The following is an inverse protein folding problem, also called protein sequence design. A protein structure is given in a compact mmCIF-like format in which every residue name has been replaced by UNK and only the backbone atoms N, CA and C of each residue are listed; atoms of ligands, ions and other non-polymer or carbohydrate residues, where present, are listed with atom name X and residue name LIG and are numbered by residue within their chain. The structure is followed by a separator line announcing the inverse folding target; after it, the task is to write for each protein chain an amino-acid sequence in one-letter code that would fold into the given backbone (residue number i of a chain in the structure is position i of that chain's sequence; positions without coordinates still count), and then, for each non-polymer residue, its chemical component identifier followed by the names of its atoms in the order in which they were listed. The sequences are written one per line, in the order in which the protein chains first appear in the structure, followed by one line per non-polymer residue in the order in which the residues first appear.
data_IF_250021131804
#
_entry.id   IF_250021131804
#
_cell.length_a   1.000
_cell.length_b   1.000
_cell.length_c   1.000
_cell.angle_alpha   90.00
_cell.angle_beta   90.00
_cell.angle_gamma   90.00
#
_symmetry.space_group_name_H-M   'P 1'
#
loop_
_entity.id
_entity.type
_entity.pdbx_description
1 polymer ?
#
# COMPACT_ATOMS: atom_id res chain seq x y z
N UNK A 1 36.12 38.70 -24.76
CA UNK A 1 36.80 38.07 -25.09
C UNK A 1 36.73 36.53 -25.71
N UNK A 2 37.09 36.48 -27.61
CA UNK A 2 36.21 35.40 -28.26
C UNK A 2 38.24 35.06 -28.80
N UNK A 3 38.64 33.69 -28.46
CA UNK A 3 39.80 33.14 -28.40
C UNK A 3 39.93 32.39 -29.77
N UNK A 4 40.19 32.57 -30.86
CA UNK A 4 40.23 31.72 -32.51
C UNK A 4 41.61 31.31 -32.11
N UNK A 5 41.47 29.92 -32.37
CA UNK A 5 42.91 28.87 -32.40
C UNK A 5 42.99 28.31 -34.28
N UNK A 6 43.53 28.81 -35.03
CA UNK A 6 43.99 27.95 -36.16
C UNK A 6 45.08 27.35 -36.25
N UNK A 7 45.39 25.76 -36.57
CA UNK A 7 46.33 25.76 -37.41
C UNK A 7 46.23 24.00 -36.96
N UNK A 8 47.03 23.47 -37.68
CA UNK A 8 47.17 23.24 -39.24
C UNK A 8 47.46 21.20 -39.40
N UNK A 9 46.92 21.29 -40.55
CA UNK A 9 46.87 19.66 -41.27
C UNK A 9 48.96 19.88 -41.38
N UNK A 10 48.77 18.63 -41.02
CA UNK A 10 50.68 17.81 -41.69
C UNK A 10 50.24 16.45 -42.09
N UNK A 11 50.49 15.89 -43.19
CA UNK A 11 50.10 14.47 -43.41
C UNK A 11 51.37 13.60 -43.73
N UNK A 12 51.53 12.37 -43.53
CA UNK A 12 52.12 11.22 -44.32
C UNK A 12 52.62 9.89 -43.31
N UNK A 13 52.22 8.67 -43.15
CA UNK A 13 51.73 7.74 -44.59
C UNK A 13 52.64 6.38 -43.97
N UNK A 14 52.05 5.25 -44.10
CA UNK A 14 52.11 3.82 -44.11
C UNK A 14 51.13 3.05 -43.64
N UNK A 15 50.26 2.43 -44.84
CA UNK A 15 51.10 1.25 -45.63
C UNK A 15 50.71 -0.43 -45.12
N UNK A 16 50.47 -1.25 -45.58
CA UNK A 16 50.16 -2.54 -45.39
C UNK A 16 48.88 -2.74 -44.32
N UNK A 17 48.89 -3.96 -44.17
CA UNK A 17 48.17 -5.09 -45.38
C UNK A 17 46.72 -5.38 -45.57
N UNK A 18 46.42 -5.77 -46.97
CA UNK A 18 45.00 -6.09 -47.33
C UNK A 18 44.85 -7.78 -46.64
N UNK A 19 43.83 -7.73 -45.83
CA UNK A 19 42.97 -9.36 -46.32
C UNK A 19 41.30 -9.28 -46.54
N UNK A 20 40.57 -9.43 -47.97
CA UNK A 20 39.93 -9.07 -47.96
C UNK A 20 38.53 -9.73 -47.56
N UNK A 21 37.62 -9.34 -46.53
CA UNK A 21 36.22 -10.37 -46.46
C UNK A 21 35.01 -9.84 -47.30
N UNK A 22 34.49 -10.34 -48.35
CA UNK A 22 33.13 -10.00 -48.84
C UNK A 22 32.09 -9.52 -48.44
N UNK A 23 31.88 -8.20 -48.81
CA UNK A 23 30.54 -7.53 -48.04
C UNK A 23 29.20 -8.31 -48.86
N UNK A 24 28.48 -8.89 -48.34
CA UNK A 24 27.09 -9.31 -48.67
C UNK A 24 26.61 -8.67 -47.63
N UNK A 25 25.68 -7.29 -48.53
CA UNK A 25 24.56 -6.80 -48.12
C UNK A 25 23.32 -7.33 -48.10
N UNK A 26 22.66 -7.57 -46.92
CA UNK A 26 21.73 -8.79 -46.79
C UNK A 26 20.65 -7.80 -45.44
N UNK A 27 19.73 -7.27 -46.08
CA UNK A 27 18.67 -6.99 -45.06
C UNK A 27 18.39 -5.89 -44.52
N UNK A 28 17.80 -5.04 -44.56
CA UNK A 28 16.72 -4.67 -43.24
C UNK A 28 16.93 -5.01 -41.94
N UNK A 29 16.89 -4.54 -41.20
CA UNK A 29 17.08 -5.25 -39.75
C UNK A 29 15.83 -5.46 -39.43
N UNK A 30 15.14 -6.85 -39.45
CA UNK A 30 14.25 -6.98 -39.01
C UNK A 30 14.26 -6.73 -37.28
N UNK A 31 12.53 -5.76 -37.07
CA UNK A 31 12.53 -4.95 -36.21
C UNK A 31 13.15 -5.75 -34.47
N UNK A 32 14.60 -4.74 -34.05
CA UNK A 32 14.46 -5.42 -32.27
C UNK A 32 13.38 -5.59 -31.90
N UNK A 33 12.96 -6.76 -31.58
CA UNK A 33 11.97 -7.08 -30.33
C UNK A 33 12.36 -6.75 -28.99
N UNK A 34 13.03 -5.48 -28.96
CA UNK A 34 12.85 -5.63 -27.42
C UNK A 34 12.48 -5.74 -26.75
N UNK A 35 11.76 -7.01 -26.54
CA UNK A 35 11.23 -7.21 -25.59
C UNK A 35 11.86 -7.05 -24.21
N UNK A 36 11.30 -5.87 -23.57
CA UNK A 36 11.83 -5.59 -21.93
C UNK A 36 11.27 -7.27 -21.11
N UNK A 37 11.85 -7.84 -21.80
CA UNK A 37 11.71 -9.52 -20.79
C UNK A 37 12.11 -8.41 -19.55
N UNK A 38 11.63 -7.80 -18.63
CA UNK A 38 11.66 -7.36 -17.18
C UNK A 38 11.73 -9.21 -16.33
N UNK A 39 12.45 -9.73 -16.54
CA UNK A 39 12.69 -10.27 -15.09
C UNK A 39 12.67 -9.72 -13.95
N UNK A 40 11.01 -10.31 -13.34
CA UNK A 40 10.01 -10.34 -12.22
C UNK A 40 11.58 -9.76 -11.67
N UNK A 41 11.18 -8.44 -10.84
CA UNK A 41 12.27 -7.96 -9.66
C UNK A 41 12.12 -9.15 -9.08
N UNK A 42 13.37 -10.08 -8.59
CA UNK A 42 13.32 -10.62 -7.49
C UNK A 42 13.34 -10.05 -6.09
N UNK A 43 12.47 -9.23 -5.76
CA UNK A 43 12.25 -8.50 -4.47
C UNK A 43 10.96 -9.31 -4.01
N UNK A 44 11.61 -10.37 -2.98
CA UNK A 44 11.23 -11.48 -2.50
C UNK A 44 10.01 -11.12 -1.71
N UNK A 45 9.05 -11.53 -2.17
CA UNK A 45 7.82 -10.82 -2.16
C UNK A 45 7.18 -11.67 -0.78
N UNK A 46 6.72 -11.29 -0.02
CA UNK A 46 6.22 -12.47 1.23
C UNK A 46 4.88 -12.75 0.77
N UNK A 47 5.26 -14.32 1.50
CA UNK A 47 3.69 -14.88 1.66
C UNK A 47 2.57 -14.10 2.08
N UNK A 48 1.68 -13.76 1.71
CA UNK A 48 0.37 -13.48 2.18
C UNK A 48 -0.33 -13.97 2.83
N UNK A 49 -0.42 -15.74 1.86
CA UNK A 49 -1.68 -16.31 2.13
C UNK A 49 -2.31 -16.71 3.90
N UNK A 50 -1.09 -16.38 4.62
CA UNK A 50 -1.64 -16.22 6.49
C UNK A 50 -2.21 -15.36 6.29
N UNK A 51 -2.31 -14.48 5.76
CA UNK A 51 -3.46 -12.78 5.91
C UNK A 51 -4.86 -13.44 5.39
N UNK A 52 -5.06 -14.37 4.20
CA UNK A 52 -6.65 -14.82 3.73
C UNK A 52 -7.95 -14.77 4.60
N UNK A 53 -8.70 -14.78 4.57
CA UNK A 53 -9.83 -14.75 5.38
C UNK A 53 -9.63 -14.60 6.48
N UNK A 54 -8.96 -13.91 6.96
CA UNK A 54 -8.50 -12.96 8.38
C UNK A 54 -9.02 -12.22 8.61
N UNK A 55 -9.73 -11.89 9.90
CA UNK A 55 -10.04 -10.78 10.71
C UNK A 55 -9.27 -9.66 11.08
N UNK A 56 -9.27 -8.62 11.48
CA UNK A 56 -8.41 -7.70 12.27
C UNK A 56 -9.71 -6.60 12.86
N UNK A 57 -8.86 -5.77 14.05
CA UNK A 57 -9.95 -5.03 14.47
C UNK A 57 -8.93 -3.94 15.19
N UNK A 58 -9.15 -2.72 15.50
CA UNK A 58 -8.66 -2.23 16.76
C UNK A 58 -9.18 -2.40 17.69
N UNK A 59 -8.40 -2.69 19.00
CA UNK A 59 -8.17 -3.21 20.19
C UNK A 59 -8.67 -1.37 20.69
N UNK A 60 -9.47 -1.85 22.23
CA UNK A 60 -10.01 -0.56 23.16
C UNK A 60 -8.94 0.50 23.07
N UNK A 61 -7.38 -0.10 23.55
CA UNK A 61 -6.53 1.18 23.92
C UNK A 61 -6.05 1.90 22.76
N UNK A 62 -5.92 1.57 21.54
CA UNK A 62 -5.71 2.36 20.29
C UNK A 62 -7.40 2.87 19.94
N UNK A 63 -8.37 2.91 20.26
CA UNK A 63 -9.30 3.67 19.61
C UNK A 63 -9.21 5.02 19.54
N UNK A 64 -8.21 5.46 20.52
CA UNK A 64 -8.47 6.82 19.74
C UNK A 64 -7.64 7.45 18.52
N UNK A 65 -8.75 8.37 18.01
CA UNK A 65 -8.53 8.77 16.60
C UNK A 65 -8.61 10.65 16.52
N UNK A 66 -8.02 11.36 15.73
CA UNK A 66 -8.43 12.80 15.24
C UNK A 66 -8.86 13.20 14.29
N UNK A 67 -10.26 13.81 14.21
CA UNK A 67 -10.74 14.72 13.35
C UNK A 67 -10.44 16.10 13.04
N UNK A 68 -10.15 16.18 11.99
CA UNK A 68 -9.79 17.93 11.44
C UNK A 68 -10.67 18.45 10.71
N UNK A 69 -10.18 19.66 11.08
CA UNK A 69 -11.46 20.64 10.19
C UNK A 69 -10.34 22.16 9.79
N UNK A 70 -10.25 22.04 8.52
CA UNK A 70 -9.40 23.80 7.87
C UNK A 70 -9.83 24.79 7.78
N UNK A 71 -11.54 24.87 8.01
CA UNK A 71 -11.87 26.03 8.16
C UNK A 71 -11.82 27.20 8.66
N UNK A 72 -12.64 28.61 8.61
CA UNK A 72 -12.06 29.75 9.00
C UNK A 72 -11.69 29.70 10.46
N UNK A 73 -12.07 28.44 11.21
CA UNK A 73 -12.11 28.15 12.86
C UNK A 73 -11.14 26.49 12.88
N UNK A 74 -9.78 26.76 12.34
CA UNK A 74 -9.58 25.81 12.39
C UNK A 74 -9.53 24.88 13.67
N UNK A 75 -9.98 22.88 13.57
CA UNK A 75 -10.15 22.29 14.77
C UNK A 75 -9.83 21.26 14.55
N UNK A 76 -8.94 20.59 15.96
CA UNK A 76 -9.11 18.98 15.97
C UNK A 76 -10.02 18.38 17.22
N UNK A 77 -10.58 17.21 17.16
CA UNK A 77 -11.46 16.82 17.45
C UNK A 77 -11.04 15.41 17.70
N UNK A 78 -10.97 14.60 19.06
CA UNK A 78 -11.14 13.86 19.35
C UNK A 78 -12.05 12.46 19.12
N UNK A 79 -11.95 11.75 18.27
CA UNK A 79 -12.98 10.61 17.86
C UNK A 79 -12.79 8.93 18.63
N UNK A 80 -13.77 8.16 18.42
CA UNK A 80 -13.64 6.96 18.97
C UNK A 80 -13.71 6.08 17.54
N UNK A 81 -12.46 5.82 16.96
CA UNK A 81 -12.89 5.04 15.89
C UNK A 81 -12.25 3.70 16.11
N UNK A 82 -13.34 2.69 15.76
CA UNK A 82 -13.52 1.46 15.45
C UNK A 82 -13.55 0.88 14.18
N UNK A 83 -12.69 0.18 13.63
CA UNK A 83 -12.05 -0.07 12.36
C UNK A 83 -11.99 -1.79 12.28
N UNK A 84 -12.29 -2.25 11.30
CA UNK A 84 -12.27 -4.11 11.21
C UNK A 84 -11.85 -3.79 9.74
N UNK A 85 -10.78 -4.92 9.91
CA UNK A 85 -10.45 -5.46 8.49
C UNK A 85 -10.87 -6.93 8.19
N UNK A 86 -10.84 -7.00 7.26
CA UNK A 86 -11.22 -8.43 6.42
C UNK A 86 -10.29 -8.95 5.38
N UNK A 87 -9.78 -9.64 5.24
CA UNK A 87 -8.67 -9.73 3.81
C UNK A 87 -9.20 -11.08 3.31
N UNK A 88 -9.76 -11.25 2.33
CA UNK A 88 -10.68 -12.26 1.63
C UNK A 88 -9.32 -12.60 0.77
N UNK A 89 -8.48 -12.13 -0.28
CA UNK A 89 -7.54 -12.49 -1.20
C UNK A 89 -6.24 -12.15 -0.74
N UNK A 90 -5.24 -12.74 -1.66
CA UNK A 90 -3.74 -12.04 -1.95
C UNK A 90 -3.91 -12.45 -3.25
N UNK A 91 -2.74 -11.62 -4.56
CA UNK A 91 -2.68 -12.17 -5.48
C UNK A 91 -1.32 -11.32 -5.89
N UNK A 92 -0.33 -11.69 -6.75
CA UNK A 92 0.83 -10.49 -6.69
C UNK A 92 1.54 -9.91 -6.21
N UNK A 93 1.38 -10.64 -4.46
CA UNK A 93 2.12 -9.35 -3.92
C UNK A 93 1.48 -8.64 -3.11
N UNK A 94 -0.30 -8.31 -3.38
CA UNK A 94 -1.48 -7.67 -3.06
C UNK A 94 -2.18 -8.23 -1.84
N UNK A 95 -2.59 -7.81 -0.94
CA UNK A 95 -3.88 -8.10 0.00
C UNK A 95 -4.73 -7.13 -0.44
N UNK A 96 -6.28 -8.04 -0.31
CA UNK A 96 -7.54 -7.56 -1.19
C UNK A 96 -8.07 -7.62 0.00
N UNK A 97 -9.34 -6.82 0.10
CA UNK A 97 -10.67 -7.12 1.62
C UNK A 97 -11.31 -6.23 1.60
N UNK A 98 -12.10 -6.31 2.76
CA UNK A 98 -12.56 -5.15 3.48
C UNK A 98 -12.35 -4.24 4.34
N UNK A 99 -12.66 -2.77 4.43
CA UNK A 99 -12.65 -2.47 5.71
C UNK A 99 -13.69 -1.98 6.28
N UNK A 100 -14.25 -1.68 7.93
CA UNK A 100 -15.38 -1.17 8.19
C UNK A 100 -15.21 -0.68 8.90
N UNK A 101 -15.74 0.96 9.30
CA UNK A 101 -15.12 1.84 9.94
C UNK A 101 -16.54 2.65 10.86
N UNK A 102 -16.18 2.96 12.11
CA UNK A 102 -17.56 3.37 12.48
C UNK A 102 -17.13 4.76 14.04
N UNK A 103 -16.97 6.04 13.85
CA UNK A 103 -17.25 6.56 14.78
C UNK A 103 -17.96 7.16 15.79
N UNK A 104 -18.90 6.45 15.44
CA UNK A 104 -19.95 7.20 16.61
C UNK A 104 -20.76 5.76 16.90
N UNK A 105 -19.89 5.11 17.80
CA UNK A 105 -20.15 3.94 18.63
C UNK A 105 -20.64 2.78 18.28
N UNK A 106 -20.52 2.52 17.07
CA UNK A 106 -21.30 1.43 16.41
C UNK A 106 -22.64 1.56 15.78
N UNK A 107 -22.92 2.82 15.84
CA UNK A 107 -24.44 3.62 15.28
C UNK A 107 -24.44 3.18 13.59
N UNK A 108 -23.67 3.64 13.15
CA UNK A 108 -23.39 3.30 11.24
C UNK A 108 -22.28 2.82 11.22
N UNK A 109 -22.14 2.22 10.60
CA UNK A 109 -20.82 1.92 9.20
C UNK A 109 -20.54 1.92 7.93
N UNK A 110 -19.39 2.75 7.64
CA UNK A 110 -18.94 2.71 6.31
C UNK A 110 -18.28 1.59 6.02
N UNK A 111 -17.79 1.31 4.51
CA UNK A 111 -17.27 0.31 4.01
C UNK A 111 -16.57 0.61 3.25
N UNK A 112 -15.37 -0.19 2.88
CA UNK A 112 -13.98 0.42 1.80
C UNK A 112 -13.23 -1.10 1.22
N UNK A 113 -13.47 -1.05 0.20
CA UNK A 113 -12.34 -1.85 -0.26
C UNK A 113 -10.72 -1.91 -0.23
N UNK A 114 -10.35 -2.50 0.43
CA UNK A 114 -8.94 -2.70 0.37
C UNK A 114 -7.95 -3.33 -0.29
N UNK A 115 -6.85 -2.62 -0.69
CA UNK A 115 -6.06 -2.66 -1.86
C UNK A 115 -4.59 -2.97 -0.99
N UNK A 116 -3.61 -3.31 -1.22
CA UNK A 116 -1.86 -3.24 -0.24
C UNK A 116 -1.94 -4.18 -0.47
N UNK A 117 0.06 -3.67 -0.02
CA UNK A 117 1.16 -4.65 -0.01
C UNK A 117 1.58 -4.91 1.42
N UNK A 118 2.31 -6.03 1.86
CA UNK A 118 3.24 -5.92 2.85
C UNK A 118 4.83 -6.42 2.26
N UNK A 119 5.43 -5.91 2.37
CA UNK A 119 6.74 -6.21 2.13
C UNK A 119 7.61 -7.58 2.60
N UNK A 120 8.43 -8.02 2.31
CA UNK A 120 9.72 -9.16 2.60
C UNK A 120 10.04 -8.27 4.11
N UNK A 121 10.30 -6.79 4.11
CA UNK A 121 11.04 -6.39 5.67
C UNK A 121 9.67 -5.62 6.29
N UNK A 122 8.62 -6.75 5.88
CA UNK A 122 7.43 -5.88 7.08
C UNK A 122 6.69 -4.29 6.99
N UNK A 123 7.29 -3.57 5.48
CA UNK A 123 6.64 -2.25 5.70
C UNK A 123 5.01 -2.59 4.64
N UNK A 124 4.30 -1.99 5.35
CA UNK A 124 2.38 -2.21 4.89
C UNK A 124 2.39 -0.84 3.83
N UNK A 125 1.75 -1.47 3.33
CA UNK A 125 1.48 0.58 2.69
C UNK A 125 -0.12 -0.40 2.04
N UNK A 126 -1.47 0.46 2.13
CA UNK A 126 -2.93 -0.06 2.46
C UNK A 126 -3.50 1.38 1.77
N UNK A 127 -3.90 0.90 0.13
CA UNK A 127 -5.25 1.94 -0.01
C UNK A 127 -6.48 1.19 0.32
N UNK A 128 -7.96 2.12 1.18
CA UNK A 128 -8.85 1.98 1.13
C UNK A 128 -9.97 2.74 0.13
N UNK A 129 -10.57 2.28 -0.60
CA UNK A 129 -11.41 2.90 -1.77
C UNK A 129 -12.94 2.63 -0.99
N UNK A 130 -13.32 3.83 -0.75
CA UNK A 130 -14.42 3.95 -0.34
C UNK A 130 -15.46 5.24 -0.76
N UNK A 131 -16.04 5.94 0.25
CA UNK A 131 -16.64 7.51 0.32
C UNK A 131 -15.33 8.14 0.09
N UNK A 132 -14.95 7.98 0.96
CA UNK A 132 -13.43 9.10 0.82
C UNK A 132 -12.30 8.48 1.11
N UNK A 133 -11.25 8.67 0.11
CA UNK A 133 -9.93 7.53 -0.10
C UNK A 133 -9.10 7.76 1.47
N UNK A 134 -8.91 6.76 1.80
CA UNK A 134 -7.84 6.24 2.77
C UNK A 134 -6.93 5.34 2.74
N UNK A 135 -5.65 6.60 3.11
CA UNK A 135 -4.19 5.68 2.80
C UNK A 135 -3.79 5.43 4.26
N UNK A 136 -3.17 3.87 4.29
CA UNK A 136 -2.75 3.63 5.51
C UNK A 136 -0.79 3.39 5.13
N UNK A 137 0.18 3.47 6.28
CA UNK A 137 1.27 3.40 6.08
C UNK A 137 2.00 2.62 7.50
N UNK A 138 2.35 1.57 7.34
CA UNK A 138 3.21 1.04 8.93
C UNK A 138 3.52 -0.02 7.94
N UNK A 139 3.72 -0.93 9.72
CA UNK A 139 4.36 -1.73 9.22
C UNK A 139 3.71 -3.23 10.37
N UNK A 140 4.19 -4.34 9.55
CA UNK A 140 3.53 -5.78 10.13
C UNK A 140 4.76 -6.09 11.22
N UNK A 141 4.15 -6.24 12.30
CA UNK A 141 5.34 -6.92 13.94
C UNK A 141 4.73 -7.51 14.74
N UNK A 142 5.30 -7.33 16.15
CA UNK A 142 4.34 -8.55 16.82
C UNK A 142 3.61 -7.39 18.19
N UNK A 143 2.72 -7.85 18.45
CA UNK A 143 1.87 -6.99 19.88
C UNK A 143 1.48 -8.49 20.59
N UNK A 144 2.31 -8.81 22.03
CA UNK A 144 1.32 -9.63 22.86
C UNK A 144 1.48 -11.34 22.45
N UNK A 145 2.82 -11.30 21.21
CA UNK A 145 3.27 -12.69 20.75
C UNK A 145 2.40 -12.93 19.52
N UNK A 146 1.16 -12.15 19.33
CA UNK A 146 0.69 -12.06 18.26
C UNK A 146 0.95 -11.37 17.04
N UNK A 147 1.10 -11.65 15.61
CA UNK A 147 0.74 -10.90 14.81
C UNK A 147 0.29 -9.68 15.07
N UNK A 148 0.46 -8.31 14.59
CA UNK A 148 0.14 -6.97 14.45
C UNK A 148 0.40 -5.77 13.49
N UNK A 149 -0.44 -5.20 12.79
CA UNK A 149 -0.29 -4.40 11.86
C UNK A 149 -0.09 -3.05 12.62
N UNK A 150 0.77 -2.55 12.65
CA UNK A 150 1.11 -1.29 13.54
C UNK A 150 1.00 0.30 12.11
N UNK A 151 0.19 0.65 12.16
CA UNK A 151 -0.22 1.38 11.08
C UNK A 151 -1.02 2.94 11.69
N UNK A 152 -0.17 4.29 10.80
CA UNK A 152 -1.43 5.11 10.59
C UNK A 152 -1.86 5.49 9.17
N UNK A 153 -3.27 5.61 9.79
CA UNK A 153 -4.09 6.00 8.58
C UNK A 153 -4.69 7.39 8.32
N UNK A 154 -4.80 7.73 7.34
CA UNK A 154 -5.60 9.08 7.30
C UNK A 154 -6.50 8.80 6.08
N UNK A 155 -7.93 9.98 6.20
CA UNK A 155 -8.51 9.65 5.33
C UNK A 155 -8.93 11.40 5.22
N UNK A 156 -9.80 11.59 3.75
CA UNK A 156 -9.94 13.02 4.20
C UNK A 156 -9.68 13.81 2.56
N UNK A 157 -9.93 15.54 2.88
CA UNK A 157 -10.06 16.26 1.70
C UNK A 157 -9.30 17.42 2.10
N UNK A 158 -8.60 18.76 1.43
CA UNK A 158 -8.18 19.74 1.74
C UNK A 158 -8.81 20.11 3.12
N UNK A 159 -10.00 19.98 3.47
CA UNK A 159 -10.92 20.66 4.38
C UNK A 159 -11.27 20.05 5.51
N UNK A 160 -11.29 18.70 5.37
CA UNK A 160 -11.41 18.04 6.75
C UNK A 160 -10.86 16.66 6.51
N UNK A 161 -10.66 15.93 7.50
CA UNK A 161 -10.52 14.64 7.36
C UNK A 161 -10.12 13.62 8.96
N UNK A 162 -9.52 12.79 8.51
CA UNK A 162 -9.25 11.71 10.11
C UNK A 162 -7.95 11.29 10.16
N UNK A 163 -7.43 11.16 10.82
CA UNK A 163 -5.85 10.27 11.45
C UNK A 163 -6.14 9.29 12.47
N UNK A 164 -5.91 8.08 12.52
CA UNK A 164 -5.48 7.24 13.42
C UNK A 164 -3.87 6.32 13.24
N UNK A 165 -4.00 6.31 14.34
CA UNK A 165 -2.72 5.51 14.58
C UNK A 165 -3.18 4.61 15.95
N UNK A 166 -2.93 2.91 15.20
CA UNK A 166 -3.63 1.95 15.67
C UNK A 166 -2.84 0.67 15.30
N UNK A 167 -3.07 -0.22 16.57
CA UNK A 167 -2.00 -1.73 16.49
C UNK A 167 -3.87 -2.49 15.44
N UNK A 168 -3.99 -3.25 14.72
CA UNK A 168 -4.85 -3.83 14.38
C UNK A 168 -4.36 -5.39 14.33
N UNK A 169 -5.06 -6.08 15.53
CA UNK A 169 -4.67 -7.07 15.74
C UNK A 169 -5.81 -8.54 15.09
N UNK A 170 -5.45 -9.71 14.93
CA UNK A 170 -6.12 -10.51 14.84
C UNK A 170 -7.50 -10.82 15.82
N UNK A 171 -8.54 -11.25 14.91
CA UNK A 171 -9.98 -11.31 15.51
C UNK A 171 -9.90 -12.46 14.96
N UNK A 172 -10.95 -13.37 15.70
CA UNK A 172 -11.74 -15.01 15.56
C UNK A 172 -13.14 -14.80 16.03
N UNK A 173 -13.67 -15.60 15.99
CA UNK A 173 -14.94 -16.29 16.83
C UNK A 173 -15.07 -16.46 17.79
N UNK A 174 -13.76 -16.96 18.18
CA UNK A 174 -13.61 -17.48 19.90
C UNK A 174 -13.65 -16.48 20.60
N UNK A 175 -12.89 -15.10 20.26
CA UNK A 175 -12.71 -13.76 21.07
C UNK A 175 -13.73 -12.90 21.91
N UNK A 176 -13.79 -12.94 22.50
CA UNK A 176 -15.01 -11.68 23.11
C UNK A 176 -15.10 -10.38 22.42
N UNK A 177 -14.14 -10.41 22.05
CA UNK A 177 -14.33 -8.82 21.14
C UNK A 177 -15.36 -8.80 20.16
N UNK A 178 -15.00 -10.52 19.34
CA UNK A 178 -15.96 -10.71 18.17
C UNK A 178 -17.41 -10.58 18.39
N UNK A 179 -17.61 -10.89 19.53
CA UNK A 179 -19.11 -10.52 20.06
C UNK A 179 -19.54 -9.68 20.60
N UNK A 180 -18.77 -8.43 21.07
CA UNK A 180 -18.59 -7.28 21.30
C UNK A 180 -17.02 -6.46 21.10
N UNK A 181 -17.56 -5.52 20.15
CA UNK A 181 -16.39 -4.49 19.61
C UNK A 181 -15.99 -3.72 20.48
N UNK A 182 -14.72 -3.05 20.98
CA UNK A 182 -14.75 -1.86 21.65
C UNK A 182 -14.54 -0.86 21.00
N UNK A 183 -14.93 0.07 21.73
CA UNK A 183 -15.72 1.51 20.92
C UNK A 183 -16.85 1.77 20.56
N UNK A 184 -17.82 0.24 20.68
CA UNK A 184 -19.53 0.42 20.11
C UNK A 184 -20.34 -0.19 21.19
N UNK A 185 -21.67 -0.12 21.07
CA UNK A 185 -22.21 -0.23 21.98
C UNK A 185 -23.00 -2.04 21.66
N UNK A 186 -21.92 -2.51 22.20
CA UNK A 186 -22.36 -4.14 22.20
C UNK A 186 -22.62 -4.87 20.61
N UNK A 187 -21.59 -4.14 19.51
CA UNK A 187 -21.91 -4.48 18.32
C UNK A 187 -20.55 -5.71 17.68
N UNK A 188 -21.27 -6.49 17.44
CA UNK A 188 -20.66 -7.93 17.25
C UNK A 188 -19.93 -7.32 15.61
N UNK A 189 -18.84 -8.61 15.30
CA UNK A 189 -18.25 -8.46 13.97
C UNK A 189 -19.04 -8.74 12.51
N UNK A 190 -19.44 -9.64 13.13
CA UNK A 190 -21.19 -9.98 12.01
C UNK A 190 -21.74 -9.54 11.75
N UNK A 191 -22.46 -8.34 12.88
CA UNK A 191 -22.99 -7.20 12.28
C UNK A 191 -22.74 -6.58 11.83
N UNK A 192 -21.32 -5.68 12.55
CA UNK A 192 -20.57 -4.79 11.91
C UNK A 192 -19.96 -4.47 10.33
N UNK A 193 -19.93 -6.06 9.61
CA UNK A 193 -19.60 -6.65 8.35
C UNK A 193 -20.30 -6.70 7.65
N UNK A 194 -21.91 -6.87 8.05
CA UNK A 194 -23.33 -7.62 7.46
C UNK A 194 -23.47 -7.06 5.79
N UNK A 195 -22.82 -5.71 5.72
CA UNK A 195 -22.96 -4.94 4.09
C UNK A 195 -22.41 -5.63 3.33
N UNK A 196 -21.10 -6.64 3.99
CA UNK A 196 -20.00 -7.15 2.95
C UNK A 196 -19.25 -6.63 2.03
N UNK A 197 -18.25 -6.97 1.34
CA UNK A 197 -17.83 -6.44 0.21
C UNK A 197 -18.77 -6.33 -1.02
#
# INVERSE_FOLDING_TARGET
MITIIKNKTLKTLALCCALGVNFALSGCGAGDSVQAQSNPSTLATKDLSAFVNTFWYVPQAYTLAYSYSSSTNPKTTAVSDQTIWHFTSANGGYLLGCSFTSTNNGASWTSATIVGSVTANNTVSLGFFGGLVTVGSGILTSSSGQPAFLMQMSSGIASTGLTHWAYMLPITSSDPSWSSLPATNNVSVPTATASGC
#
